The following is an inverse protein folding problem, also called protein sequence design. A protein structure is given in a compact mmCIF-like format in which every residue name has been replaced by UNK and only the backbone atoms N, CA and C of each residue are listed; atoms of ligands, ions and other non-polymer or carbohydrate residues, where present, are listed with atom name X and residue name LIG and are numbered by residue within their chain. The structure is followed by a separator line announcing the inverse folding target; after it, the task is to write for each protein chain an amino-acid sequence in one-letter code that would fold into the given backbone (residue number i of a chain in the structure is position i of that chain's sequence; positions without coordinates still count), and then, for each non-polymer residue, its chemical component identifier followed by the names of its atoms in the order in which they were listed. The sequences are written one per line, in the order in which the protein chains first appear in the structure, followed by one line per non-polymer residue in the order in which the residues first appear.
data_IF_889366699672
#
_entry.id   IF_889366699672
#
_cell.length_a   1.000
_cell.length_b   1.000
_cell.length_c   1.000
_cell.angle_alpha   90.00
_cell.angle_beta   90.00
_cell.angle_gamma   90.00
#
_symmetry.space_group_name_H-M   'P 1'
#
loop_
_entity.id
_entity.type
_entity.pdbx_description
1 polymer ?
#
# COMPACT_ATOMS: atom_id res chain seq x y z
N UNK A 1 12.40 -24.37 16.63
CA UNK A 1 11.47 -23.41 17.92
C UNK A 1 11.73 -21.77 17.82
N UNK A 2 10.82 -21.63 17.98
CA UNK A 2 10.91 -20.37 17.84
C UNK A 2 11.61 -19.14 18.09
N UNK A 3 12.43 -18.50 18.21
CA UNK A 3 13.59 -17.75 18.74
C UNK A 3 12.66 -15.83 19.16
N UNK A 4 13.14 -15.66 19.91
CA UNK A 4 13.09 -14.32 20.30
C UNK A 4 13.42 -13.20 18.87
N UNK A 5 14.72 -13.62 18.14
CA UNK A 5 14.84 -13.07 17.14
C UNK A 5 13.33 -13.11 15.65
N UNK A 6 12.99 -14.24 15.96
CA UNK A 6 12.12 -14.61 14.77
C UNK A 6 10.70 -13.90 15.43
N UNK A 7 10.61 -13.67 16.72
CA UNK A 7 9.36 -12.99 17.07
C UNK A 7 9.00 -11.33 16.25
N UNK A 8 10.49 -10.96 16.82
CA UNK A 8 10.96 -9.63 16.39
C UNK A 8 10.81 -9.01 14.88
N UNK A 9 11.16 -9.87 14.25
CA UNK A 9 11.01 -10.04 12.95
C UNK A 9 9.61 -10.03 12.57
N UNK A 10 8.79 -10.58 12.83
CA UNK A 10 7.57 -10.51 12.30
C UNK A 10 6.80 -9.40 13.09
N UNK A 11 6.84 -9.46 14.16
CA UNK A 11 6.61 -7.20 14.47
C UNK A 11 7.05 -6.55 13.29
N UNK A 12 8.38 -6.43 13.09
CA UNK A 12 8.56 -5.85 12.31
C UNK A 12 8.38 -6.09 10.69
N UNK A 13 7.85 -7.03 10.23
CA UNK A 13 7.46 -7.52 8.99
C UNK A 13 5.78 -6.81 9.01
N UNK A 14 5.10 -6.98 10.28
CA UNK A 14 3.68 -6.50 10.64
C UNK A 14 3.74 -4.83 10.37
N UNK A 15 4.78 -3.70 11.05
CA UNK A 15 4.57 -2.78 11.08
C UNK A 15 4.70 -2.19 9.43
N UNK A 16 5.78 -3.07 8.85
CA UNK A 16 6.12 -2.70 7.39
C UNK A 16 4.81 -2.62 6.21
N UNK A 17 4.02 -3.95 6.50
CA UNK A 17 3.02 -4.44 5.58
C UNK A 17 1.71 -3.20 6.04
N UNK A 18 1.50 -2.95 7.31
CA UNK A 18 0.60 -1.88 7.68
C UNK A 18 0.71 -1.06 7.28
N UNK A 19 1.74 -0.47 7.41
CA UNK A 19 2.25 1.39 7.05
C UNK A 19 1.93 1.79 5.53
N UNK A 20 2.66 0.44 5.05
CA UNK A 20 2.38 0.65 3.58
C UNK A 20 1.02 0.67 2.99
N UNK A 21 0.01 -0.42 3.56
CA UNK A 21 -1.37 -0.53 3.39
C UNK A 21 -1.99 0.50 4.20
N UNK A 22 -1.91 1.20 4.83
CA UNK A 22 -2.65 2.37 5.65
C UNK A 22 -2.13 3.73 4.50
N UNK A 23 -0.76 3.85 4.53
CA UNK A 23 -0.54 4.88 3.51
C UNK A 23 -0.89 4.60 2.20
N UNK A 24 -0.95 3.97 1.38
CA UNK A 24 -2.27 3.66 0.25
C UNK A 24 -3.18 3.65 0.30
N UNK A 25 -4.06 3.68 1.37
CA UNK A 25 -5.51 3.82 1.51
C UNK A 25 -5.84 4.88 1.83
N UNK A 26 -4.86 5.95 2.52
CA UNK A 26 -5.24 7.38 2.80
C UNK A 26 -4.72 8.16 1.41
N UNK A 27 -3.62 7.77 0.92
CA UNK A 27 -3.89 8.70 -0.25
C UNK A 27 -4.68 8.48 -1.19
N UNK A 28 -5.27 7.45 -1.30
CA UNK A 28 -6.21 6.72 -2.15
C UNK A 28 -7.93 7.09 -1.84
N UNK A 29 -7.78 7.50 -0.73
CA UNK A 29 -9.31 7.92 -0.01
C UNK A 29 -9.11 9.59 -0.57
N UNK A 30 -8.55 9.95 -0.93
CA UNK A 30 -8.44 11.66 -1.46
C UNK A 30 -8.41 11.48 -3.07
N UNK A 31 -8.00 10.47 -3.90
CA UNK A 31 -8.42 10.09 -5.00
C UNK A 31 -9.66 9.73 -5.72
N UNK A 32 -9.95 8.76 -4.99
CA UNK A 32 -11.19 8.22 -5.33
C UNK A 32 -12.48 9.29 -4.83
N UNK A 33 -12.85 9.62 -3.64
CA UNK A 33 -13.50 10.87 -3.76
C UNK A 33 -13.30 11.90 -4.98
N UNK A 34 -12.62 12.57 -5.30
CA UNK A 34 -12.10 13.45 -6.38
C UNK A 34 -12.60 12.92 -7.66
N UNK A 35 -12.05 11.68 -8.05
CA UNK A 35 -11.81 10.56 -9.45
C UNK A 35 -13.57 10.69 -8.94
N UNK A 36 -14.51 10.14 -8.52
CA UNK A 36 -15.56 9.52 -9.00
C UNK A 36 -16.67 11.31 -9.23
N UNK A 37 -15.88 12.54 -8.82
CA UNK A 37 -16.88 13.20 -9.01
C UNK A 37 -16.22 13.39 -10.47
N UNK A 38 -15.23 13.69 -11.12
CA UNK A 38 -14.79 13.80 -12.44
C UNK A 38 -15.54 12.91 -13.36
N UNK A 39 -15.35 11.57 -12.89
CA UNK A 39 -16.13 10.71 -13.77
C UNK A 39 -17.35 11.11 -14.02
N UNK A 40 -18.15 11.34 -13.09
CA UNK A 40 -19.57 11.78 -12.55
C UNK A 40 -19.87 12.75 -14.05
N UNK A 41 -19.17 13.99 -14.32
CA UNK A 41 -19.21 14.87 -14.96
C UNK A 41 -18.71 14.77 -16.08
N UNK A 42 -17.55 13.66 -16.39
CA UNK A 42 -17.08 13.55 -17.78
C UNK A 42 -16.17 11.65 -17.41
N UNK A 43 -17.03 11.15 -18.37
CA UNK A 43 -16.97 9.69 -18.13
C UNK A 43 -15.54 8.94 -19.20
N UNK A 44 -15.28 10.00 -19.83
CA UNK A 44 -14.40 9.58 -20.70
C UNK A 44 -12.94 10.15 -20.14
N UNK A 45 -12.58 10.78 -18.80
CA UNK A 45 -11.56 10.79 -18.09
C UNK A 45 -11.43 9.67 -17.31
N UNK A 46 -12.37 8.79 -16.85
CA UNK A 46 -11.71 7.66 -16.27
C UNK A 46 -10.29 6.77 -16.16
N UNK A 47 -9.84 7.36 -17.47
CA UNK A 47 -8.30 6.57 -17.29
C UNK A 47 -7.85 7.48 -17.25
N UNK A 48 -7.82 8.89 -17.12
CA UNK A 48 -6.76 9.51 -16.36
C UNK A 48 -6.91 9.55 -14.56
N UNK A 49 -8.08 9.48 -14.22
CA UNK A 49 -8.56 9.24 -12.86
C UNK A 49 -7.86 7.77 -12.34
N UNK A 50 -8.12 6.58 -13.66
CA UNK A 50 -7.18 5.81 -12.62
C UNK A 50 -5.71 5.92 -12.61
N UNK A 51 -5.08 6.67 -13.74
CA UNK A 51 -3.85 6.60 -13.91
C UNK A 51 -3.30 7.05 -12.30
N UNK A 52 -3.89 8.12 -11.75
CA UNK A 52 -3.90 8.94 -10.30
C UNK A 52 -3.95 8.16 -9.42
N UNK A 53 -4.78 7.10 -9.43
CA UNK A 53 -5.10 5.94 -8.81
C UNK A 53 -4.11 4.91 -8.35
N UNK A 54 -3.32 4.75 -9.76
CA UNK A 54 -1.87 3.61 -9.50
C UNK A 54 -0.65 4.20 -8.57
N UNK A 55 -0.86 5.64 -8.74
CA UNK A 55 0.32 6.31 -8.34
C UNK A 55 0.68 5.78 -6.31
N UNK A 56 -0.25 5.77 -5.57
CA UNK A 56 -0.39 5.39 -4.72
C UNK A 56 0.43 3.46 -4.05
N UNK A 57 -0.50 2.97 -5.69
CA UNK A 57 0.15 1.22 -5.17
C UNK A 57 1.89 1.11 -5.17
N UNK A 58 2.62 2.02 -5.70
CA UNK A 58 3.78 1.64 -4.90
C UNK A 58 4.07 1.53 -3.51
N UNK A 59 3.33 2.40 -2.51
CA UNK A 59 3.43 2.62 -1.18
C UNK A 59 3.10 0.71 -0.67
N UNK A 60 2.16 0.10 -0.54
CA UNK A 60 2.11 -1.05 -0.14
C UNK A 60 3.04 -2.10 -0.89
N UNK A 61 3.22 -1.91 -2.12
CA UNK A 61 4.31 -2.88 -2.59
C UNK A 61 5.50 -2.89 -1.84
N UNK A 62 6.12 -1.81 -1.64
CA UNK A 62 7.29 -1.76 -0.79
C UNK A 62 6.89 -2.29 0.35
N UNK A 63 5.88 -1.64 0.95
CA UNK A 63 5.22 -2.29 2.54
C UNK A 63 5.63 -3.84 2.87
N UNK A 64 4.75 -4.92 1.61
CA UNK A 64 4.56 -5.84 1.61
C UNK A 64 5.71 -6.92 0.86
N UNK A 65 6.81 -6.39 0.54
CA UNK A 65 8.17 -6.75 -0.27
C UNK A 65 9.28 -6.87 0.82
N UNK A 66 9.05 -5.40 2.18
CA UNK A 66 9.94 -5.67 3.09
C UNK A 66 9.48 -6.17 4.05
N UNK A 67 7.98 -6.29 4.26
CA UNK A 67 7.32 -7.29 5.15
C UNK A 67 7.70 -9.09 5.02
N UNK A 68 8.37 -8.88 3.48
CA UNK A 68 8.48 -10.87 3.41
C UNK A 68 9.94 -10.63 3.03
N UNK A 69 10.80 -9.80 2.82
CA UNK A 69 11.93 -9.95 3.03
C UNK A 69 12.51 -10.12 4.84
N UNK A 70 11.70 -9.13 5.58
CA UNK A 70 11.90 -9.40 7.40
C UNK A 70 11.60 -10.65 7.69
N UNK A 71 10.50 -11.89 7.30
CA UNK A 71 10.02 -13.08 7.49
C UNK A 71 10.91 -13.86 7.22
N UNK A 72 11.11 -13.76 5.56
CA UNK A 72 12.23 -14.66 5.28
C UNK A 72 13.40 -14.34 5.84
N UNK A 73 13.99 -13.70 6.71
CA UNK A 73 15.40 -13.47 7.50
C UNK A 73 16.26 -13.33 6.18
N UNK A 74 15.82 -12.81 5.14
CA UNK A 74 16.72 -12.24 4.17
C UNK A 74 17.92 -11.03 4.69
N UNK A 75 17.66 -10.44 5.55
CA UNK A 75 18.21 -9.10 6.07
C UNK A 75 18.71 -9.23 7.34
#
# INVERSE_FOLDING_TARGET
MVTIIDAYLAIAASISIAGGLIGTGMAQQGIGAAGMGIIAEKPEKFGQVLFFFIIPETLWIIGVAFGIILLLGIL
#
